data_IF_862019616494
#
_entry.id   IF_862019616494
#
_cell.length_a   1.000
_cell.length_b   1.000
_cell.length_c   1.000
_cell.angle_alpha   90.00
_cell.angle_beta   90.00
_cell.angle_gamma   90.00
#
_symmetry.space_group_name_H-M   'P 1'
#
loop_
_entity.id
_entity.type
_entity.pdbx_description
1 polymer ?
#
# COMPACT_ATOMS: atom_id res chain seq x y z
N UNK A 1 8.96 10.35 2.78
CA UNK A 1 10.29 10.06 2.52
C UNK A 1 10.39 8.64 1.29
N UNK A 2 10.78 8.49 0.03
CA UNK A 2 10.97 7.70 -0.96
C UNK A 2 12.45 7.26 -0.77
N UNK A 3 12.31 5.96 -1.05
CA UNK A 3 13.58 5.09 -1.30
C UNK A 3 13.32 4.16 -2.05
N UNK A 4 14.46 4.06 -2.57
CA UNK A 4 14.65 2.56 -3.56
C UNK A 4 15.96 1.87 -3.34
N UNK A 5 15.90 0.51 -2.93
CA UNK A 5 16.90 -0.32 -3.17
C UNK A 5 17.15 -1.29 -4.12
N UNK A 6 18.09 -1.54 -5.07
CA UNK A 6 17.61 -2.74 -6.43
C UNK A 6 19.02 -3.72 -5.71
N UNK A 7 19.00 -4.90 -5.63
CA UNK A 7 19.42 -5.93 -5.21
C UNK A 7 18.98 -6.68 -6.41
N UNK A 8 20.23 -7.01 -7.34
CA UNK A 8 20.68 -7.47 -8.23
C UNK A 8 19.43 -8.34 -8.67
N UNK A 9 18.47 -9.25 -7.95
CA UNK A 9 17.91 -10.06 -8.90
C UNK A 9 16.47 -9.69 -8.29
N UNK A 10 16.28 -9.38 -7.00
CA UNK A 10 15.09 -8.33 -6.18
C UNK A 10 15.04 -7.18 -6.82
N UNK A 11 13.96 -6.64 -7.10
CA UNK A 11 13.47 -5.11 -7.65
C UNK A 11 12.64 -4.46 -6.22
N UNK A 12 13.45 -4.35 -4.78
CA UNK A 12 12.24 -3.65 -3.75
C UNK A 12 12.21 -2.59 -3.70
N UNK A 13 11.31 -2.08 -3.71
CA UNK A 13 11.20 -0.37 -3.72
C UNK A 13 10.40 0.10 -2.11
N UNK A 14 11.02 0.83 -1.46
CA UNK A 14 10.18 1.56 -0.56
C UNK A 14 9.76 2.49 -0.55
N UNK A 15 8.22 3.08 -0.16
CA UNK A 15 8.20 4.27 -0.72
C UNK A 15 6.94 4.87 0.66
N UNK A 16 7.57 5.91 1.10
CA UNK A 16 7.01 6.84 2.55
C UNK A 16 6.07 7.69 1.58
N UNK A 17 4.72 7.97 2.38
CA UNK A 17 4.13 8.47 2.62
C UNK A 17 3.71 9.10 0.96
N UNK A 18 3.56 8.22 -0.52
CA UNK A 18 4.23 8.47 -2.10
C UNK A 18 2.90 9.30 -2.27
N UNK A 19 1.79 9.10 -1.97
CA UNK A 19 0.78 10.06 -2.47
C UNK A 19 0.46 11.35 -1.86
N UNK A 20 1.06 11.90 -0.59
CA UNK A 20 0.68 13.10 -0.11
C UNK A 20 0.72 14.20 -1.21
N UNK A 21 0.18 15.29 -0.99
CA UNK A 21 0.18 16.51 -1.62
C UNK A 21 0.18 16.24 -2.87
N UNK A 22 -0.27 15.19 -3.45
CA UNK A 22 -0.61 15.04 -4.94
C UNK A 22 -2.10 15.04 -5.76
N UNK A 23 -2.41 15.70 -6.51
CA UNK A 23 -3.83 15.68 -6.45
C UNK A 23 -4.13 14.20 -7.53
N UNK A 24 -5.82 13.84 -6.95
CA UNK A 24 -6.42 12.51 -7.37
C UNK A 24 -6.16 12.21 -8.92
N UNK A 25 -5.83 13.07 -9.99
CA UNK A 25 -5.01 12.48 -10.97
C UNK A 25 -3.54 12.30 -11.32
N UNK A 26 -2.93 12.66 -10.50
CA UNK A 26 -1.55 12.36 -10.24
C UNK A 26 -1.47 11.04 -9.64
N UNK A 27 -2.41 10.95 -8.42
CA UNK A 27 -1.99 9.79 -7.69
C UNK A 27 -2.47 8.41 -8.69
N UNK A 28 -3.43 8.63 -9.48
CA UNK A 28 -3.92 7.66 -10.59
C UNK A 28 -2.39 6.80 -11.20
N UNK A 29 -1.97 7.75 -11.41
CA UNK A 29 -0.48 7.97 -12.75
C UNK A 29 0.19 6.92 -11.98
N UNK A 30 0.55 7.46 -10.43
CA UNK A 30 1.76 6.94 -9.47
C UNK A 30 0.99 4.99 -9.34
N UNK A 31 -0.25 5.08 -8.89
CA UNK A 31 -0.45 4.25 -9.10
C UNK A 31 -0.35 3.20 -10.01
N UNK A 32 -0.79 3.29 -11.27
CA UNK A 32 -0.35 2.74 -12.31
C UNK A 32 0.96 2.18 -12.79
N UNK A 33 1.71 3.31 -12.52
CA UNK A 33 3.47 3.11 -12.11
C UNK A 33 3.73 2.05 -11.75
N UNK A 34 3.49 1.74 -10.36
CA UNK A 34 3.55 1.09 -9.59
C UNK A 34 3.05 -0.44 -9.73
N UNK A 35 1.84 -0.71 -10.36
CA UNK A 35 1.62 -1.93 -10.66
C UNK A 35 1.81 -2.26 -12.12
N UNK A 36 2.44 -1.39 -12.55
CA UNK A 36 3.90 -2.18 -13.82
C UNK A 36 4.51 -2.57 -13.34
N UNK A 37 5.60 -1.81 -12.28
CA UNK A 37 6.60 -2.33 -11.39
C UNK A 37 6.43 -3.51 -11.08
N UNK A 38 5.41 -3.73 -10.22
CA UNK A 38 4.95 -5.46 -9.85
C UNK A 38 4.93 -6.22 -10.71
N UNK A 39 4.02 -5.90 -11.73
CA UNK A 39 3.72 -6.84 -13.14
C UNK A 39 5.17 -7.27 -13.46
N UNK A 40 5.77 -6.64 -13.89
CA UNK A 40 7.38 -6.98 -14.22
C UNK A 40 8.33 -7.50 -12.96
N UNK A 41 7.97 -7.81 -11.88
CA UNK A 41 8.76 -8.85 -10.95
C UNK A 41 9.11 -7.70 -9.55
N UNK A 42 8.72 -6.37 -9.69
CA UNK A 42 9.22 -6.08 -9.00
C UNK A 42 8.25 -6.02 -7.28
N UNK A 43 8.91 -6.02 -6.15
CA UNK A 43 8.26 -5.65 -4.94
C UNK A 43 8.09 -4.18 -4.21
N UNK A 44 6.57 -3.56 -4.31
CA UNK A 44 6.63 -2.45 -3.30
C UNK A 44 6.34 -2.53 -1.59
N UNK A 45 6.99 -2.07 -1.24
CA UNK A 45 6.10 -1.61 0.36
C UNK A 45 6.11 -0.29 0.72
N UNK A 46 4.65 0.26 0.92
CA UNK A 46 3.90 1.22 1.24
C UNK A 46 3.68 1.63 2.50
N UNK A 47 4.77 2.87 3.22
CA UNK A 47 4.27 3.46 4.26
C UNK A 47 2.56 4.44 4.14
N UNK A 48 1.59 4.12 4.36
CA UNK A 48 0.99 5.63 4.14
C UNK A 48 -0.48 5.39 4.87
N UNK A 49 -0.83 6.49 5.24
CA UNK A 49 -2.20 6.38 5.82
C UNK A 49 -3.29 7.01 5.43
N UNK A 50 -2.70 7.34 3.71
CA UNK A 50 -4.09 7.13 2.88
C UNK A 50 -4.53 6.06 2.17
N UNK A 51 -6.06 5.40 3.32
CA UNK A 51 -5.96 3.65 3.35
C UNK A 51 -6.81 3.93 1.70
N UNK A 52 -7.24 4.60 0.95
CA UNK A 52 -7.69 4.56 -0.26
C UNK A 52 -6.66 4.29 -1.33
N UNK A 53 -5.44 5.19 -1.28
CA UNK A 53 -4.86 4.02 -2.15
C UNK A 53 -4.32 3.01 -1.59
N UNK A 54 -3.91 2.31 -0.70
CA UNK A 54 -3.12 1.33 0.07
C UNK A 54 -4.41 -0.10 -0.75
N UNK A 55 -5.69 0.77 -0.51
CA UNK A 55 -6.90 -0.48 -0.77
C UNK A 55 -6.74 -0.20 -2.55
N UNK A 56 -6.46 -0.08 -2.92
CA UNK A 56 -6.43 0.46 -4.80
C UNK A 56 -5.36 -0.52 -5.16
N UNK A 57 -4.20 -0.58 -4.69
CA UNK A 57 -3.26 -0.84 -4.83
C UNK A 57 -2.53 -2.25 -4.43
N UNK A 58 -2.56 -2.13 -3.19
CA UNK A 58 -1.85 -3.42 -2.56
C UNK A 58 -2.43 -4.62 -2.45
N UNK A 59 -1.49 -5.74 -3.10
CA UNK A 59 -2.27 -6.95 -2.34
C UNK A 59 -2.45 -7.16 -1.16
N UNK A 60 -1.88 -6.68 0.13
CA UNK A 60 -1.96 -7.15 1.44
C UNK A 60 -1.46 -5.83 2.31
N UNK A 61 -2.09 -5.96 3.49
CA UNK A 61 -1.78 -4.62 4.31
C UNK A 61 -1.41 -4.82 5.86
N UNK A 62 -1.03 -4.39 6.38
CA UNK A 62 -0.31 -4.30 7.78
C UNK A 62 -0.95 -2.60 8.62
N UNK A 63 -1.49 -3.54 9.15
CA UNK A 63 -2.25 -2.41 10.30
C UNK A 63 -1.28 -2.13 11.58
N UNK A 64 -0.33 -1.05 11.39
CA UNK A 64 0.72 -0.96 12.32
C UNK A 64 -0.17 0.54 13.78
N UNK A 65 -0.32 0.12 14.86
CA UNK A 65 -0.46 0.81 15.62
C UNK A 65 -0.19 1.01 17.04
N UNK A 66 0.29 1.78 17.86
CA UNK A 66 1.06 2.18 18.92
C UNK A 66 2.89 1.22 18.76
N UNK A 67 3.03 1.15 17.83
CA UNK A 67 4.31 0.41 17.53
C UNK A 67 4.40 -1.25 17.49
N UNK A 68 3.28 -1.34 16.75
CA UNK A 68 2.99 -2.98 16.98
C UNK A 68 1.91 -3.56 15.86
N UNK A 69 2.14 -4.05 15.04
CA UNK A 69 1.05 -4.75 13.99
C UNK A 69 -0.11 -5.30 14.65
N UNK A 70 -1.18 -4.48 14.53
CA UNK A 70 -2.84 -5.21 14.94
C UNK A 70 -3.26 -6.37 14.07
N UNK A 71 -2.61 -6.22 12.59
CA UNK A 71 -3.53 -7.31 11.87
C UNK A 71 -2.59 -7.25 10.35
N UNK A 72 -2.73 -8.14 10.01
CA UNK A 72 -2.37 -8.83 8.53
C UNK A 72 -3.41 -8.87 7.78
N UNK A 73 -3.69 -8.25 6.76
CA UNK A 73 -4.81 -8.57 6.16
C UNK A 73 -4.57 -8.65 4.65
N UNK A 74 -4.94 -10.23 3.90
CA UNK A 74 -5.20 -10.00 2.49
C UNK A 74 -6.48 -9.04 1.75
N UNK A 75 -6.14 -8.32 1.18
CA UNK A 75 -6.77 -6.97 0.43
C UNK A 75 -7.99 -8.25 -0.17
N UNK A 76 -7.96 -8.77 -0.76
CA UNK A 76 -9.08 -9.57 -1.31
C UNK A 76 -10.08 -10.78 -0.52
N UNK A 77 -9.34 -11.03 0.49
CA UNK A 77 -10.20 -11.55 1.29
C UNK A 77 -11.38 -10.37 1.98
N UNK A 78 -10.78 -9.34 2.42
CA UNK A 78 -11.50 -7.75 2.63
C UNK A 78 -12.53 -7.93 1.79
N UNK A 79 -12.19 -7.54 0.80
CA UNK A 79 -13.45 -7.17 -0.37
C UNK A 79 -14.41 -8.60 -0.54
N UNK A 80 -14.16 -9.48 -0.22
CA UNK A 80 -15.08 -10.97 -0.16
C UNK A 80 -16.16 -10.92 0.86
N UNK A 81 -15.67 -9.96 1.96
CA UNK A 81 -16.19 -9.48 3.47
C UNK A 81 -17.29 -8.28 3.03
N UNK A 82 -16.94 -7.64 1.95
CA UNK A 82 -18.01 -6.28 1.85
C UNK A 82 -17.47 -4.98 2.56
N UNK A 83 -15.80 -5.19 3.54
CA UNK A 83 -15.61 -4.24 4.08
C UNK A 83 -14.04 -3.99 3.61
N UNK A 84 -14.09 -2.25 3.86
CA UNK A 84 -13.21 -1.39 3.57
C UNK A 84 -11.92 -1.41 4.42
N UNK A 85 -10.71 -1.31 4.14
CA UNK A 85 -9.31 -0.80 5.15
C UNK A 85 -9.69 0.00 6.24
N UNK A 86 -10.37 1.24 5.83
CA UNK A 86 -11.03 2.36 6.65
C UNK A 86 -11.96 2.01 7.55
N UNK A 87 -12.96 1.00 7.31
CA UNK A 87 -13.84 0.16 8.14
C UNK A 87 -12.98 -0.84 9.23
N UNK A 88 -12.52 -1.40 8.49
CA UNK A 88 -11.07 -2.05 9.87
C UNK A 88 -10.49 -1.71 10.23
N UNK A 89 -9.90 -0.70 9.82
CA UNK A 89 -9.02 0.35 10.53
C UNK A 89 -10.05 1.00 12.11
N UNK A 90 -10.55 1.56 11.47
CA UNK A 90 -11.39 2.17 13.04
C UNK A 90 -12.18 1.12 14.07
N UNK A 91 -12.20 -0.07 13.56
CA UNK A 91 -12.74 -1.44 14.07
C UNK A 91 -11.45 -1.36 15.45
N UNK A 92 -10.41 -1.26 14.81
CA UNK A 92 -8.74 -1.92 15.68
C UNK A 92 -8.68 -0.75 16.33
N UNK A 93 -8.42 0.28 16.06
CA UNK A 93 -7.99 1.91 16.43
C UNK A 93 -9.09 2.77 17.39
#
# INVERSE_FOLDING_TARGET
>A
MLASAFISETKLMFLDEPFINLDPLVQAKVREWLKEYVKKGGTVFINTHLLENAERLCDRAAIIHQGQIQSLINLSDLRKQNLTLEELFHEIV
#
